data_IF_602653755296
#
_entry.id   IF_602653755296
#
_cell.length_a   1.000
_cell.length_b   1.000
_cell.length_c   1.000
_cell.angle_alpha   90.00
_cell.angle_beta   90.00
_cell.angle_gamma   90.00
#
_symmetry.space_group_name_H-M   'P 1'
#
loop_
_entity.id
_entity.type
_entity.pdbx_description
1 polymer ?
#
# COMPACT_ATOMS: atom_id res chain seq x y z
N UNK A 1 -18.48 -6.61 -41.58
CA UNK A 1 -17.81 -5.40 -41.93
C UNK A 1 -18.77 -4.23 -41.35
N UNK A 2 -19.29 -3.63 -40.54
CA UNK A 2 -19.33 -2.08 -40.23
C UNK A 2 -19.09 -1.04 -41.13
N UNK A 3 -19.39 -0.75 -42.04
CA UNK A 3 -18.56 0.39 -42.60
C UNK A 3 -19.48 1.35 -42.13
N UNK A 4 -18.54 2.03 -41.35
CA UNK A 4 -18.28 3.46 -40.87
C UNK A 4 -18.95 4.60 -41.85
N UNK A 5 -19.96 4.86 -41.82
CA UNK A 5 -20.19 5.84 -42.82
C UNK A 5 -19.45 7.21 -42.49
N UNK A 6 -18.46 7.62 -43.20
CA UNK A 6 -17.57 8.90 -43.26
C UNK A 6 -18.46 10.29 -43.41
N UNK A 7 -17.90 10.74 -42.50
CA UNK A 7 -18.59 12.51 -42.00
C UNK A 7 -18.80 13.37 -43.62
N UNK A 8 -18.02 12.79 -44.17
CA UNK A 8 -18.79 13.37 -46.05
C UNK A 8 -19.86 12.70 -46.53
N UNK A 9 -19.86 11.37 -46.36
CA UNK A 9 -21.05 10.97 -46.34
C UNK A 9 -22.69 11.54 -46.20
N UNK A 10 -22.71 11.59 -44.54
CA UNK A 10 -23.36 12.87 -43.85
C UNK A 10 -23.61 13.85 -44.59
N UNK A 11 -22.90 14.58 -44.87
CA UNK A 11 -22.53 15.93 -45.55
C UNK A 11 -23.30 15.81 -46.56
N UNK A 12 -22.93 15.11 -47.82
CA UNK A 12 -24.22 14.91 -49.18
C UNK A 12 -25.22 14.49 -48.68
N UNK A 13 -25.61 13.61 -48.00
CA UNK A 13 -26.85 12.68 -47.62
C UNK A 13 -27.71 14.33 -46.93
N UNK A 14 -27.58 15.32 -46.18
CA UNK A 14 -27.70 16.38 -45.91
C UNK A 14 -28.36 17.53 -47.04
N UNK A 15 -27.44 17.49 -47.66
CA UNK A 15 -28.02 18.61 -49.02
C UNK A 15 -28.60 17.67 -50.13
N UNK A 16 -28.51 16.45 -50.51
CA UNK A 16 -29.23 15.91 -51.25
C UNK A 16 -30.44 16.06 -50.74
N UNK A 17 -31.23 15.81 -49.21
CA UNK A 17 -32.53 15.93 -48.69
C UNK A 17 -32.84 17.58 -48.62
N UNK A 18 -31.48 18.35 -48.53
CA UNK A 18 -32.03 19.72 -48.50
C UNK A 18 -32.98 19.98 -50.16
N UNK A 19 -32.46 19.85 -50.58
CA UNK A 19 -32.77 19.75 -52.22
C UNK A 19 -33.83 19.16 -52.63
N UNK A 20 -34.26 17.99 -51.82
CA UNK A 20 -35.60 17.09 -52.12
C UNK A 20 -36.54 17.71 -51.48
N UNK A 21 -36.54 17.95 -50.06
CA UNK A 21 -37.54 18.93 -49.32
C UNK A 21 -37.80 20.36 -50.07
N UNK A 22 -37.00 20.83 -50.67
CA UNK A 22 -37.21 22.32 -51.56
C UNK A 22 -38.15 21.82 -52.63
N UNK A 23 -37.53 21.08 -53.47
CA UNK A 23 -38.26 20.63 -54.73
C UNK A 23 -39.67 20.13 -54.00
N UNK A 24 -40.02 19.36 -52.99
CA UNK A 24 -41.09 19.17 -52.75
C UNK A 24 -42.24 20.34 -52.25
N UNK A 25 -41.27 21.28 -51.44
CA UNK A 25 -42.18 22.39 -51.15
C UNK A 25 -42.83 23.71 -52.32
N UNK A 26 -41.88 23.64 -53.18
CA UNK A 26 -42.36 24.20 -54.37
C UNK A 26 -43.38 23.51 -55.04
N UNK A 27 -43.47 21.90 -55.31
CA UNK A 27 -44.44 21.53 -55.71
C UNK A 27 -45.76 21.55 -55.28
N UNK A 28 -45.67 21.21 -53.99
CA UNK A 28 -47.12 21.16 -52.69
C UNK A 28 -47.35 22.80 -52.49
N UNK A 29 -46.73 23.79 -52.33
CA UNK A 29 -46.94 25.08 -51.60
C UNK A 29 -47.47 26.00 -53.49
N UNK A 30 -46.35 26.31 -54.69
CA UNK A 30 -45.72 27.52 -55.51
C UNK A 30 -46.94 27.65 -56.09
N UNK A 31 -48.08 27.00 -56.07
CA UNK A 31 -49.56 27.80 -56.44
C UNK A 31 -50.48 28.06 -55.43
N UNK A 32 -50.20 28.07 -54.40
CA UNK A 32 -51.01 28.61 -53.12
C UNK A 32 -50.29 30.47 -52.93
N UNK A 33 -51.07 31.65 -53.45
CA UNK A 33 -50.34 32.78 -53.06
C UNK A 33 -49.87 32.96 -51.58
N UNK A 34 -50.65 32.67 -50.52
CA UNK A 34 -50.56 32.42 -49.01
C UNK A 34 -49.39 31.78 -48.27
N UNK A 35 -49.31 31.25 -48.92
CA UNK A 35 -48.33 29.74 -48.52
C UNK A 35 -47.02 30.57 -48.14
N UNK A 36 -46.43 31.73 -48.89
CA UNK A 36 -45.49 32.65 -48.38
C UNK A 36 -45.27 33.34 -47.09
N UNK A 37 -46.67 33.63 -46.82
CA UNK A 37 -46.97 34.25 -45.45
C UNK A 37 -47.04 33.31 -44.61
N UNK A 38 -47.95 32.13 -44.60
CA UNK A 38 -47.84 30.70 -43.86
C UNK A 38 -46.11 30.74 -43.08
N UNK A 39 -45.55 30.64 -44.17
CA UNK A 39 -43.97 30.05 -43.82
C UNK A 39 -43.26 31.56 -43.08
N UNK A 40 -43.44 32.03 -43.39
CA UNK A 40 -43.08 33.89 -42.91
C UNK A 40 -43.19 33.46 -41.37
N UNK A 41 -44.86 33.36 -41.23
CA UNK A 41 -44.92 33.42 -39.78
C UNK A 41 -44.89 31.96 -39.18
N UNK A 42 -44.32 30.74 -39.77
CA UNK A 42 -43.75 29.76 -39.35
C UNK A 42 -42.49 29.58 -38.81
N UNK A 43 -41.44 30.16 -40.03
CA UNK A 43 -39.76 30.43 -39.41
C UNK A 43 -39.91 31.60 -38.69
N UNK A 44 -40.59 32.48 -38.07
CA UNK A 44 -40.85 33.71 -37.04
C UNK A 44 -40.80 32.83 -35.84
N UNK A 45 -41.63 31.64 -35.92
CA UNK A 45 -42.40 31.15 -34.35
C UNK A 45 -41.09 30.24 -34.12
N UNK A 46 -40.44 29.61 -34.95
CA UNK A 46 -39.62 28.77 -35.11
C UNK A 46 -38.35 29.40 -34.65
N UNK A 47 -37.46 30.09 -35.09
CA UNK A 47 -36.71 30.95 -34.41
C UNK A 47 -36.83 31.37 -32.86
N UNK A 48 -38.70 31.77 -32.64
CA UNK A 48 -38.33 32.39 -31.61
C UNK A 48 -38.17 30.88 -30.44
N UNK A 49 -38.44 29.43 -30.53
CA UNK A 49 -38.60 28.76 -30.09
C UNK A 49 -36.75 28.29 -29.86
N UNK A 50 -35.89 28.44 -30.99
CA UNK A 50 -34.94 27.86 -31.02
C UNK A 50 -33.70 28.58 -29.95
N UNK A 51 -34.21 30.26 -30.11
CA UNK A 51 -33.93 31.11 -29.25
C UNK A 51 -34.02 30.68 -27.74
N UNK A 52 -35.38 30.30 -27.30
CA UNK A 52 -35.65 30.07 -26.19
C UNK A 52 -35.10 28.73 -25.82
N UNK A 53 -34.67 28.19 -26.45
CA UNK A 53 -34.22 26.54 -26.04
C UNK A 53 -32.39 26.68 -25.96
N UNK A 54 -31.98 27.72 -26.41
CA UNK A 54 -30.33 28.27 -26.24
C UNK A 54 -30.18 28.98 -24.81
N UNK A 55 -31.14 29.97 -24.95
CA UNK A 55 -31.28 30.62 -23.32
C UNK A 55 -31.08 29.15 -22.26
N UNK A 56 -32.30 28.52 -22.62
CA UNK A 56 -32.72 27.49 -21.15
C UNK A 56 -30.81 26.22 -21.39
N UNK A 57 -30.25 26.12 -23.03
CA UNK A 57 -29.20 25.14 -22.29
C UNK A 57 -27.51 26.15 -21.98
N UNK A 58 -27.82 27.65 -22.24
CA UNK A 58 -27.18 28.15 -21.55
C UNK A 58 -27.20 28.37 -19.86
N UNK A 59 -27.98 28.38 -19.66
CA UNK A 59 -29.06 28.49 -18.30
C UNK A 59 -28.16 26.98 -17.43
N UNK A 60 -29.06 25.95 -18.26
CA UNK A 60 -28.27 24.59 -17.24
C UNK A 60 -26.54 24.40 -17.45
N UNK A 61 -25.97 24.80 -18.39
CA UNK A 61 -24.71 24.83 -18.58
C UNK A 61 -23.90 25.60 -17.05
N UNK A 62 -24.82 26.61 -16.92
CA UNK A 62 -23.80 27.75 -15.82
C UNK A 62 -24.24 27.44 -14.20
N UNK A 63 -25.34 26.53 -14.40
CA UNK A 63 -26.15 25.69 -13.12
C UNK A 63 -25.37 24.34 -12.36
N UNK A 64 -25.08 23.71 -14.34
CA UNK A 64 -23.86 22.59 -13.73
C UNK A 64 -22.59 22.67 -13.26
N UNK A 65 -22.05 24.27 -13.56
CA UNK A 65 -20.78 24.41 -13.49
C UNK A 65 -20.57 24.88 -11.94
N UNK A 66 -21.70 25.75 -11.39
CA UNK A 66 -21.83 25.93 -9.69
C UNK A 66 -21.52 25.14 -9.31
N UNK A 67 -22.64 23.55 -9.47
CA UNK A 67 -22.37 22.60 -8.55
C UNK A 67 -21.40 21.89 -8.54
N UNK A 68 -20.82 21.81 -9.32
CA UNK A 68 -19.07 21.17 -9.53
C UNK A 68 -18.08 22.15 -8.98
N UNK A 69 -17.75 23.46 -8.79
CA UNK A 69 -17.34 24.44 -7.96
C UNK A 69 -17.62 23.94 -6.22
N UNK A 70 -18.72 23.71 -5.94
CA UNK A 70 -19.39 23.64 -4.26
C UNK A 70 -18.90 22.15 -4.12
N UNK A 71 -18.56 21.35 -4.90
CA UNK A 71 -18.10 19.73 -4.89
C UNK A 71 -16.87 19.54 -4.98
N UNK A 72 -15.94 20.88 -6.00
CA UNK A 72 -14.58 20.96 -5.89
C UNK A 72 -14.17 21.72 -4.17
N UNK A 73 -15.22 22.51 -4.05
CA UNK A 73 -14.68 23.43 -2.49
C UNK A 73 -14.87 22.35 -1.14
N UNK A 74 -15.67 21.24 -1.42
CA UNK A 74 -15.83 20.24 -0.28
C UNK A 74 -15.00 19.30 -0.07
N UNK A 75 -14.73 19.25 -1.38
CA UNK A 75 -13.31 17.96 -1.45
C UNK A 75 -11.91 18.63 -0.95
N UNK A 76 -11.82 19.74 -1.73
CA UNK A 76 -10.27 20.39 -1.29
C UNK A 76 -10.41 20.63 0.41
N UNK A 77 -11.79 20.61 1.09
CA UNK A 77 -11.87 20.98 2.60
C UNK A 77 -11.40 20.09 3.10
N UNK A 78 -12.15 18.86 2.49
CA UNK A 78 -11.94 17.34 3.12
C UNK A 78 -10.71 16.89 2.90
N UNK A 79 -9.55 16.82 2.07
CA UNK A 79 -8.03 17.02 1.78
C UNK A 79 -7.90 17.86 2.66
N UNK A 80 -7.73 18.93 3.22
CA UNK A 80 -7.31 19.97 4.05
C UNK A 80 -7.32 19.15 5.08
N UNK A 81 -8.38 18.59 5.89
CA UNK A 81 -8.73 17.71 7.02
C UNK A 81 -7.71 16.55 6.65
N UNK A 82 -8.04 15.54 6.03
CA UNK A 82 -7.32 14.59 5.87
C UNK A 82 -5.40 15.12 5.62
N UNK A 83 -5.26 15.82 5.43
CA UNK A 83 -3.70 16.38 5.26
C UNK A 83 -3.61 16.69 6.86
N UNK A 84 -4.44 17.77 7.25
CA UNK A 84 -3.68 18.07 9.00
C UNK A 84 -3.80 16.71 10.16
N UNK A 85 -4.82 15.92 9.63
CA UNK A 85 -4.59 14.50 10.33
C UNK A 85 -3.33 13.73 9.79
N UNK A 86 -2.80 13.44 8.41
CA UNK A 86 -1.56 12.99 8.50
C UNK A 86 -0.52 13.65 8.91
N UNK A 87 -0.50 15.23 8.76
CA UNK A 87 0.91 15.84 9.75
C UNK A 87 0.61 15.16 11.34
N UNK A 88 -0.36 15.05 11.91
CA UNK A 88 -0.66 15.03 13.32
C UNK A 88 -0.11 13.75 13.45
N UNK A 89 -0.70 12.33 12.94
CA UNK A 89 0.34 11.22 12.76
C UNK A 89 1.87 10.78 12.88
N UNK A 90 2.16 11.63 11.74
CA UNK A 90 3.43 12.31 11.49
C UNK A 90 3.83 11.98 12.44
N UNK A 91 3.85 13.66 13.25
CA UNK A 91 4.34 13.85 14.50
C UNK A 91 4.25 12.97 15.26
N UNK A 92 2.96 12.14 15.68
CA UNK A 92 3.22 11.49 16.95
C UNK A 92 3.88 10.34 16.43
N UNK A 93 4.15 9.71 15.49
CA UNK A 93 4.63 8.65 14.98
C UNK A 93 6.66 9.07 15.06
N UNK A 94 6.70 10.46 14.94
CA UNK A 94 8.30 11.25 15.41
C UNK A 94 8.47 10.81 16.58
N UNK A 95 7.78 11.61 17.55
CA UNK A 95 7.78 11.42 18.74
C UNK A 95 7.45 9.70 19.94
N UNK A 96 6.69 8.70 18.99
CA UNK A 96 7.19 7.51 19.33
C UNK A 96 8.55 6.81 19.30
N UNK A 97 9.00 7.54 18.08
CA UNK A 97 9.97 7.17 17.61
C UNK A 97 11.26 7.68 18.31
N UNK A 98 11.35 8.50 18.94
CA UNK A 98 12.13 8.87 20.52
C UNK A 98 11.86 8.73 21.34
N UNK A 99 10.78 8.35 22.06
CA UNK A 99 10.78 7.65 23.32
C UNK A 99 11.27 6.27 22.84
N UNK A 100 10.83 5.57 21.74
CA UNK A 100 11.76 4.05 21.47
C UNK A 100 12.64 4.24 21.51
N UNK A 101 13.81 5.16 20.96
CA UNK A 101 15.13 5.11 21.41
C UNK A 101 15.50 5.55 22.28
N UNK A 102 15.16 6.51 23.43
CA UNK A 102 15.21 6.48 24.75
C UNK A 102 15.11 5.09 25.38
N UNK A 103 14.02 4.34 25.22
CA UNK A 103 13.98 3.26 25.79
C UNK A 103 15.05 2.09 25.63
N UNK A 104 15.32 2.08 23.71
CA UNK A 104 16.43 1.52 23.98
C UNK A 104 17.84 1.87 24.39
N UNK A 105 18.34 2.82 24.95
CA UNK A 105 19.20 3.12 25.33
C UNK A 105 19.05 2.98 26.80
N UNK A 106 17.99 2.84 27.17
CA UNK A 106 17.86 2.71 28.83
C UNK A 106 17.90 1.01 28.92
N UNK A 107 17.86 0.45 28.04
CA UNK A 107 17.67 -0.55 27.84
C UNK A 107 18.98 -1.19 27.80
N UNK A 108 19.86 -0.74 26.81
CA UNK A 108 21.46 -0.68 27.01
C UNK A 108 22.11 -1.01 28.01
N UNK A 109 21.77 0.54 28.66
CA UNK A 109 22.37 0.63 29.97
C UNK A 109 21.93 -0.40 31.16
N UNK A 110 20.92 -0.70 31.60
CA UNK A 110 20.62 -1.54 31.94
C UNK A 110 21.03 -2.92 31.94
N UNK A 111 21.30 -3.54 30.69
CA UNK A 111 21.83 -4.53 30.34
C UNK A 111 23.50 -4.67 30.52
N UNK A 112 23.65 -3.49 29.99
CA UNK A 112 25.30 -3.18 30.62
C UNK A 112 25.79 -3.29 32.13
N UNK A 113 24.76 -2.40 32.98
CA UNK A 113 24.97 -2.46 34.33
C UNK A 113 24.78 -3.93 35.19
N UNK A 114 24.11 -4.50 34.65
CA UNK A 114 22.99 -5.94 35.34
C UNK A 114 24.50 -7.14 34.69
N UNK A 115 24.72 -7.13 33.45
CA UNK A 115 26.29 -7.69 32.96
C UNK A 115 27.28 -7.27 33.54
N UNK A 116 27.84 -6.27 33.74
CA UNK A 116 28.87 -5.60 34.92
C UNK A 116 29.19 -6.32 35.89
N UNK A 117 27.69 -6.10 36.64
CA UNK A 117 27.08 -6.68 38.10
C UNK A 117 27.50 -8.15 38.16
N UNK A 118 27.09 -8.61 37.76
CA UNK A 118 26.80 -9.99 37.68
C UNK A 118 28.54 -10.75 37.35
N UNK A 119 29.65 -10.33 36.82
CA UNK A 119 30.69 -10.36 36.11
C UNK A 119 31.78 -10.00 37.20
N UNK A 120 31.35 -8.45 38.00
CA UNK A 120 32.05 -8.27 39.11
C UNK A 120 31.61 -9.48 40.26
N UNK A 121 30.47 -9.78 40.35
CA UNK A 121 29.99 -10.77 41.77
C UNK A 121 30.80 -12.38 41.18
N UNK A 122 30.78 -12.37 40.19
CA UNK A 122 31.11 -13.70 39.96
C UNK A 122 32.77 -13.69 39.95
N UNK A 123 33.77 -12.61 39.14
CA UNK A 123 35.15 -12.42 39.91
C UNK A 123 35.05 -12.62 41.26
N UNK A 124 34.06 -11.64 42.10
CA UNK A 124 34.68 -11.47 43.39
C UNK A 124 34.54 -12.58 44.37
N UNK A 125 33.30 -13.33 43.74
CA UNK A 125 33.67 -15.00 44.03
C UNK A 125 34.70 -16.35 43.90
N UNK A 126 35.53 -15.85 43.05
CA UNK A 126 36.38 -16.90 42.39
C UNK A 126 37.37 -15.74 43.17
N UNK A 127 37.69 -14.99 43.51
CA UNK A 127 38.79 -14.16 44.35
C UNK A 127 38.81 -14.21 46.01
N UNK A 128 37.68 -14.43 46.31
CA UNK A 128 37.56 -15.26 47.51
C UNK A 128 37.66 -16.22 47.92
N UNK A 129 36.96 -17.47 47.05
CA UNK A 129 36.96 -18.84 47.80
C UNK A 129 37.18 -19.81 46.43
N UNK A 130 37.85 -18.87 44.99
CA UNK A 130 38.32 -20.44 44.00
C UNK A 130 39.55 -20.48 43.97
N UNK A 131 40.16 -21.71 43.21
CA UNK A 131 40.93 -22.31 43.13
C UNK A 131 41.29 -21.67 41.09
N UNK A 132 42.41 -21.72 40.76
CA UNK A 132 42.73 -21.25 39.45
C UNK A 132 41.96 -22.08 38.16
N UNK A 133 41.56 -23.35 38.54
CA UNK A 133 40.44 -24.19 37.89
C UNK A 133 39.17 -23.54 37.61
N UNK A 134 38.77 -22.74 38.32
CA UNK A 134 37.22 -22.20 38.44
C UNK A 134 37.26 -20.63 37.68
N UNK A 135 38.85 -19.79 37.74
CA UNK A 135 39.01 -18.99 37.14
C UNK A 135 39.29 -19.13 35.44
N UNK A 136 39.61 -20.23 35.29
CA UNK A 136 39.80 -20.49 33.99
C UNK A 136 38.67 -21.17 33.62
N UNK A 137 37.56 -21.84 33.84
CA UNK A 137 36.63 -22.55 33.48
C UNK A 137 35.75 -20.75 33.33
N UNK A 138 35.65 -20.05 34.08
CA UNK A 138 35.01 -18.94 33.93
C UNK A 138 35.64 -18.11 32.81
N UNK A 139 37.02 -17.97 32.65
CA UNK A 139 37.07 -17.10 31.21
C UNK A 139 36.93 -17.70 29.69
N UNK A 140 37.08 -19.27 30.23
CA UNK A 140 36.27 -20.08 28.66
C UNK A 140 35.01 -19.87 28.38
N UNK A 141 33.99 -19.83 29.26
CA UNK A 141 32.85 -19.62 28.82
C UNK A 141 32.89 -18.14 28.71
N UNK A 142 33.47 -17.03 29.24
CA UNK A 142 33.24 -15.60 28.34
C UNK A 142 33.86 -15.55 27.10
N UNK A 143 34.55 -16.07 26.87
CA UNK A 143 34.87 -16.80 25.56
C UNK A 143 34.22 -16.75 24.44
N UNK A 144 33.51 -17.91 25.24
CA UNK A 144 32.53 -18.84 24.74
C UNK A 144 31.03 -18.09 24.27
N UNK A 145 30.74 -17.05 25.02
CA UNK A 145 30.05 -16.62 24.78
C UNK A 145 30.04 -15.07 24.10
N UNK A 146 31.31 -14.73 24.13
CA UNK A 146 31.86 -13.38 23.23
C UNK A 146 31.60 -14.10 21.62
N UNK A 147 32.33 -15.25 21.60
CA UNK A 147 32.46 -16.12 20.40
C UNK A 147 31.02 -16.02 19.55
N UNK A 148 29.63 -16.42 20.45
CA UNK A 148 28.67 -16.70 19.93
C UNK A 148 27.72 -15.26 19.74
N UNK A 149 28.36 -14.02 20.07
CA UNK A 149 27.73 -12.81 20.08
C UNK A 149 28.53 -12.10 19.20
N UNK A 150 29.65 -12.51 18.91
CA UNK A 150 30.58 -11.93 17.54
C UNK A 150 29.87 -12.79 16.43
N UNK A 151 29.19 -14.25 16.25
CA UNK A 151 28.60 -14.56 15.49
C UNK A 151 27.49 -14.09 15.09
N UNK A 152 26.60 -13.80 15.80
CA UNK A 152 25.63 -13.01 16.05
C UNK A 152 25.23 -11.35 15.45
N UNK A 153 26.17 -10.41 15.84
CA UNK A 153 26.97 -9.58 15.10
C UNK A 153 27.65 -9.79 13.66
N UNK A 154 27.98 -10.79 13.44
CA UNK A 154 28.42 -11.16 11.50
C UNK A 154 27.03 -11.55 10.69
N UNK A 155 26.47 -11.90 11.45
CA UNK A 155 24.81 -12.67 11.05
C UNK A 155 24.28 -11.43 10.54
N UNK A 156 24.06 -10.11 11.43
CA UNK A 156 23.78 -8.99 10.94
C UNK A 156 24.06 -8.24 10.28
N UNK A 157 26.08 -8.16 10.25
CA UNK A 157 26.21 -7.09 9.31
C UNK A 157 26.16 -7.95 7.63
N UNK A 158 26.22 -9.07 7.99
CA UNK A 158 26.05 -9.93 6.19
C UNK A 158 24.86 -9.52 5.53
N UNK A 159 23.55 -8.70 6.72
CA UNK A 159 22.12 -8.88 6.35
C UNK A 159 22.33 -7.41 5.61
N UNK A 160 22.43 -6.84 6.44
CA UNK A 160 22.78 -4.91 5.85
C UNK A 160 23.53 -4.82 4.80
N UNK A 161 24.71 -6.08 4.21
CA UNK A 161 25.04 -6.41 3.13
C UNK A 161 24.19 -7.04 2.04
N UNK A 162 23.26 -7.46 1.85
CA UNK A 162 22.41 -8.43 1.75
C UNK A 162 21.51 -7.29 0.37
N UNK A 163 20.71 -7.80 -0.70
CA UNK A 163 20.29 -7.21 -1.49
C UNK A 163 18.17 -7.10 -0.84
N UNK A 164 18.43 -7.57 -0.16
CA UNK A 164 17.51 -7.50 0.87
C UNK A 164 17.28 -6.07 1.69
N UNK A 165 16.33 -4.91 1.15
CA UNK A 165 15.39 -3.74 2.08
C UNK A 165 15.16 -4.12 3.46
N UNK A 166 15.77 -2.95 4.18
CA UNK A 166 15.05 -3.10 5.74
C UNK A 166 13.56 -3.06 5.36
N UNK A 167 13.07 -2.37 4.69
CA UNK A 167 11.46 -2.05 4.01
C UNK A 167 11.15 -3.51 3.97
N UNK A 168 11.64 -4.47 3.41
CA UNK A 168 11.49 -5.86 2.46
C UNK A 168 11.28 -6.72 3.51
N UNK A 169 11.99 -7.03 4.73
CA UNK A 169 12.06 -7.36 6.06
C UNK A 169 10.99 -7.22 6.48
N UNK A 170 10.68 -6.12 7.25
CA UNK A 170 9.66 -5.47 7.89
C UNK A 170 8.11 -5.90 7.13
N UNK A 171 7.98 -5.33 5.69
CA UNK A 171 6.73 -5.91 5.23
C UNK A 171 6.23 -7.49 5.18
N UNK A 172 7.67 -8.16 5.23
CA UNK A 172 7.21 -9.55 5.40
C UNK A 172 6.81 -9.89 6.97
N UNK A 173 7.89 -9.71 7.51
CA UNK A 173 7.23 -9.70 8.98
C UNK A 173 5.76 -9.27 9.58
N UNK A 174 5.67 -8.32 8.76
CA UNK A 174 3.69 -7.67 8.83
C UNK A 174 2.94 -8.86 8.40
N UNK A 175 3.04 -8.98 6.90
CA UNK A 175 2.48 -10.12 6.20
C UNK A 175 2.11 -11.60 6.99
N UNK A 176 3.85 -11.98 7.37
CA UNK A 176 4.10 -13.03 8.67
C UNK A 176 2.56 -13.83 9.05
N UNK A 177 2.70 -12.30 10.53
CA UNK A 177 1.70 -11.63 11.17
C UNK A 177 0.49 -12.04 11.46
N UNK A 178 0.15 -11.09 10.02
CA UNK A 178 -1.24 -10.96 9.76
C UNK A 178 -1.97 -11.96 9.11
N UNK A 179 -1.39 -12.39 7.90
CA UNK A 179 -1.95 -13.54 6.99
C UNK A 179 -2.00 -14.98 7.90
N UNK A 180 -1.04 -15.45 8.85
CA UNK A 180 -0.60 -16.97 9.29
C UNK A 180 -1.15 -16.79 10.75
N UNK A 181 -2.06 -18.03 11.17
CA UNK A 181 -2.01 -17.88 12.76
C UNK A 181 -0.50 -19.01 13.03
N UNK A 182 -0.42 -18.02 14.50
CA UNK A 182 0.69 -18.90 15.06
C UNK A 182 0.25 -20.55 15.38
N UNK A 183 1.46 -21.54 15.22
CA UNK A 183 1.37 -22.95 15.78
C UNK A 183 0.69 -23.45 14.65
N UNK A 184 0.05 -22.98 13.60
CA UNK A 184 -0.97 -24.05 12.73
C UNK A 184 0.48 -23.99 11.61
N UNK A 185 0.23 -25.11 10.73
CA UNK A 185 0.67 -26.15 10.03
C UNK A 185 0.23 -25.51 8.51
N UNK A 186 1.11 -25.15 7.48
CA UNK A 186 0.99 -24.95 6.76
C UNK A 186 2.03 -25.37 5.18
N UNK A 187 1.33 -25.93 4.07
CA UNK A 187 2.09 -26.55 3.27
C UNK A 187 3.63 -25.46 3.13
N UNK A 188 5.12 -26.21 3.17
CA UNK A 188 6.08 -25.37 2.42
C UNK A 188 5.44 -24.64 1.16
N UNK A 189 5.39 -25.34 0.29
CA UNK A 189 5.44 -24.88 -1.21
C UNK A 189 3.96 -23.47 -1.31
N UNK A 190 2.85 -23.80 -0.60
CA UNK A 190 1.90 -22.85 -0.30
C UNK A 190 2.56 -21.27 -0.26
N UNK A 191 3.01 -21.41 1.24
CA UNK A 191 4.06 -20.35 1.86
C UNK A 191 5.00 -20.19 0.98
N UNK A 192 6.05 -20.63 0.53
CA UNK A 192 6.75 -20.34 -0.13
C UNK A 192 6.08 -19.84 -1.81
N UNK A 193 5.34 -20.11 -2.21
CA UNK A 193 4.94 -19.27 -3.55
C UNK A 193 4.20 -18.09 -3.28
N UNK A 194 3.25 -17.99 -1.95
CA UNK A 194 3.15 -16.41 -1.98
C UNK A 194 4.03 -15.42 -1.32
N UNK A 195 5.26 -15.96 -0.68
CA UNK A 195 6.32 -14.85 -0.49
C UNK A 195 6.85 -15.07 -1.83
N UNK A 196 7.09 -15.63 -3.05
CA UNK A 196 7.47 -15.44 -3.90
C UNK A 196 6.81 -14.32 -5.36
N UNK A 197 5.66 -14.38 -5.03
CA UNK A 197 4.25 -13.76 -5.92
C UNK A 197 4.29 -12.50 -5.27
N UNK A 198 5.03 -12.21 -3.75
CA UNK A 198 5.09 -10.88 -3.38
C UNK A 198 6.14 -9.92 -3.52
N UNK A 199 6.96 -10.71 -3.07
CA UNK A 199 8.57 -10.08 -3.22
C UNK A 199 9.61 -10.75 -4.46
N UNK A 200 8.89 -11.36 -5.59
CA UNK A 200 9.66 -12.33 -6.77
C UNK A 200 10.40 -13.61 -6.03
N UNK A 201 10.76 -14.07 -7.24
CA UNK A 201 11.19 -15.63 -7.31
C UNK A 201 13.05 -15.48 -5.99
N UNK A 202 13.53 -13.96 -6.68
CA UNK A 202 14.77 -14.44 -5.64
C UNK A 202 14.61 -14.01 -4.07
N UNK A 203 13.88 -12.78 -4.12
CA UNK A 203 13.62 -12.31 -2.26
C UNK A 203 12.49 -12.85 -1.77
N UNK A 204 11.73 -13.67 -2.12
CA UNK A 204 10.73 -14.43 -1.42
C UNK A 204 11.53 -15.62 -0.91
N UNK A 205 12.50 -16.42 -1.91
CA UNK A 205 13.52 -17.82 -1.37
C UNK A 205 13.86 -17.17 0.05
N UNK A 206 14.98 -15.60 -0.35
CA UNK A 206 15.85 -15.23 0.99
C UNK A 206 15.22 -14.81 1.86
N UNK A 207 13.77 -14.36 1.80
CA UNK A 207 12.74 -13.70 2.97
C UNK A 207 12.50 -14.89 3.95
N UNK A 208 11.66 -16.21 2.82
CA UNK A 208 11.44 -17.62 4.11
C UNK A 208 12.43 -18.58 4.73
N UNK A 209 14.04 -18.28 3.97
CA UNK A 209 15.51 -18.60 4.54
C UNK A 209 15.57 -17.58 5.85
N UNK A 210 15.20 -16.73 5.88
CA UNK A 210 15.52 -15.18 7.26
C UNK A 210 14.29 -15.50 7.82
N UNK A 211 13.24 -16.42 8.02
CA UNK A 211 12.30 -16.54 8.79
C UNK A 211 12.76 -17.92 9.62
N UNK A 212 13.02 -19.16 8.73
CA UNK A 212 13.78 -20.14 9.33
C UNK A 212 14.61 -19.60 10.64
N UNK A 213 16.22 -19.19 9.62
CA UNK A 213 17.17 -18.85 10.44
C UNK A 213 17.11 -17.92 11.71
N UNK A 214 15.96 -17.11 11.74
CA UNK A 214 14.91 -16.20 12.74
C UNK A 214 14.10 -16.92 13.68
N UNK A 215 13.81 -18.15 13.39
CA UNK A 215 13.63 -18.86 14.58
C UNK A 215 11.85 -18.43 14.34
N UNK A 216 11.45 -17.68 13.49
CA UNK A 216 9.88 -17.05 13.26
C UNK A 216 9.13 -18.16 12.23
N UNK A 217 10.02 -19.05 11.61
CA UNK A 217 9.06 -20.40 11.24
C UNK A 217 10.01 -21.52 11.47
N UNK A 218 9.43 -22.97 11.94
CA UNK A 218 10.33 -23.67 11.66
C UNK A 218 9.48 -24.79 10.01
N UNK A 219 10.25 -25.50 9.80
CA UNK A 219 10.14 -26.63 8.75
C UNK A 219 10.18 -27.86 9.10
N UNK A 220 9.16 -28.68 9.10
CA UNK A 220 8.94 -29.50 9.32
C UNK A 220 8.82 -31.11 8.58
N UNK A 221 9.55 -31.89 8.53
CA UNK A 221 8.86 -33.18 7.37
C UNK A 221 8.54 -33.64 7.59
N UNK A 222 6.88 -33.87 6.70
CA UNK A 222 6.17 -34.99 7.17
C UNK A 222 6.70 -36.60 6.89
N UNK A 223 5.82 -37.36 6.86
CA UNK A 223 6.49 -39.19 6.83
C UNK A 223 6.12 -39.31 5.44
N UNK A 224 4.92 -38.22 5.12
CA UNK A 224 4.65 -38.54 3.49
C UNK A 224 5.62 -38.14 2.56
N UNK A 225 7.02 -37.18 2.99
CA UNK A 225 7.94 -36.59 2.13
C UNK A 225 7.27 -34.99 1.97
N UNK A 226 6.04 -34.43 2.06
CA UNK A 226 5.58 -33.48 1.99
C UNK A 226 6.32 -32.35 3.48
N UNK A 227 6.64 -31.53 3.34
CA UNK A 227 7.04 -30.31 3.64
C UNK A 227 6.40 -29.18 4.80
N UNK A 228 5.41 -28.80 5.51
CA UNK A 228 4.68 -27.82 6.48
C UNK A 228 6.35 -27.12 7.16
N UNK A 229 5.46 -25.63 7.19
CA UNK A 229 5.88 -24.25 7.97
C UNK A 229 4.98 -24.49 8.80
N UNK A 230 5.40 -24.21 9.78
CA UNK A 230 5.01 -23.90 11.24
C UNK A 230 5.40 -22.48 11.97
N UNK A 231 4.84 -21.68 12.07
CA UNK A 231 5.01 -20.48 12.33
C UNK A 231 5.08 -20.31 14.44
N UNK A 232 6.38 -19.92 14.54
CA UNK A 232 6.57 -19.93 15.87
C UNK A 232 6.30 -18.49 16.34
N UNK A 233 5.68 -19.01 17.75
CA UNK A 233 4.67 -18.08 18.76
C UNK A 233 5.75 -17.00 19.26
N UNK A 234 5.81 -15.60 18.50
CA UNK A 234 6.53 -14.82 19.01
C UNK A 234 6.72 -14.80 20.99
N UNK A 235 7.79 -14.91 21.70
CA UNK A 235 7.62 -14.49 23.16
C UNK A 235 7.07 -12.69 23.04
N UNK A 236 6.03 -12.65 22.98
CA UNK A 236 5.60 -11.75 23.04
C UNK A 236 5.74 -11.02 24.99
N UNK A 237 7.11 -10.13 24.78
CA UNK A 237 7.61 -9.59 25.93
C UNK A 237 5.91 -9.22 26.49
N UNK A 238 5.45 -9.43 27.55
CA UNK A 238 4.54 -9.09 27.95
C UNK A 238 4.83 -7.72 28.69
N UNK A 239 4.68 -6.55 28.08
CA UNK A 239 4.39 -5.51 28.67
C UNK A 239 3.31 -4.46 27.96
N UNK A 240 2.02 -5.01 27.83
CA UNK A 240 0.94 -3.95 27.70
C UNK A 240 -0.03 -4.20 28.87
N UNK A 241 -0.03 -3.63 30.00
CA UNK A 241 -0.74 -3.76 31.08
C UNK A 241 -1.35 -2.60 30.97
N UNK A 242 -2.57 -2.39 31.05
CA UNK A 242 -3.59 -1.34 31.42
C UNK A 242 -2.72 0.13 32.61
#
# INVERSE_FOLDING_TARGET
MKKQVSTIHLFYTIIIALILIAFVTILAFGKNPDAGNQMNVAATVTSIILAVIAIIMTLADVAGQRQSISELKETAEKLKESNTVAQEMIENAINSLTDFEKTKESLIESAVATFKEETIDKLQNIQENGNNSDFNELIDELKKENSKLKERINRRDQFDNSQLGSSDIKRANFILLERYTPETSIKYDDFLDNFIIMFGRKHGKEIVKFFEMTNKITIENSDNGEKKVIINKQKIGTNMAR
#
